data_IF_059038518367
#
_entry.id   IF_059038518367
#
_cell.length_a   1.000
_cell.length_b   1.000
_cell.length_c   1.000
_cell.angle_alpha   90.00
_cell.angle_beta   90.00
_cell.angle_gamma   90.00
#
_symmetry.space_group_name_H-M   'P 1'
#
loop_
_entity.id
_entity.type
_entity.pdbx_description
1 polymer ?
#
# COMPACT_ATOMS: atom_id res chain seq x y z
N UNK A 1 25.46 17.30 24.85
CA UNK A 1 25.82 15.91 25.32
C UNK A 1 26.26 14.94 24.36
N UNK A 2 27.17 14.24 23.88
CA UNK A 2 27.93 13.18 22.87
C UNK A 2 28.01 11.83 22.83
N UNK A 3 27.28 11.61 21.41
CA UNK A 3 27.11 10.48 21.08
C UNK A 3 28.67 9.96 21.05
N UNK A 4 29.46 8.97 21.20
CA UNK A 4 30.92 8.43 20.65
C UNK A 4 30.85 7.14 20.40
N UNK A 5 31.91 7.30 19.19
CA UNK A 5 32.01 5.98 18.04
C UNK A 5 33.76 5.64 18.61
N UNK A 6 33.75 4.24 18.80
CA UNK A 6 35.16 4.19 18.96
C UNK A 6 35.32 3.19 17.97
N UNK A 7 36.39 2.41 17.87
CA UNK A 7 36.48 1.43 17.29
C UNK A 7 36.92 0.39 18.16
N UNK A 8 36.30 -0.83 17.67
CA UNK A 8 36.01 -2.17 18.52
C UNK A 8 37.30 -2.76 18.41
N UNK A 9 37.99 -3.07 19.62
CA UNK A 9 39.79 -3.74 19.84
C UNK A 9 39.31 -5.54 19.23
N UNK A 10 38.24 -6.16 19.18
CA UNK A 10 38.16 -6.99 18.30
C UNK A 10 38.29 -7.24 16.84
N UNK A 11 39.26 -7.05 16.46
CA UNK A 11 39.92 -7.22 15.06
C UNK A 11 39.23 -8.44 14.45
N UNK A 12 39.18 -9.63 14.77
CA UNK A 12 37.75 -10.76 14.51
C UNK A 12 36.00 -10.20 13.96
N UNK A 13 36.19 -9.42 14.28
CA UNK A 13 34.33 -9.09 14.96
C UNK A 13 33.90 -8.56 13.64
N UNK A 14 33.27 -8.64 13.03
CA UNK A 14 32.22 -8.41 11.63
C UNK A 14 31.63 -6.88 11.97
N UNK A 15 31.59 -6.48 13.39
CA UNK A 15 30.96 -5.34 13.73
C UNK A 15 32.27 -4.19 14.76
N UNK A 16 32.53 -3.82 13.72
CA UNK A 16 34.13 -3.15 14.06
C UNK A 16 34.20 -1.65 14.51
N UNK A 17 33.00 -0.97 15.55
CA UNK A 17 32.74 0.08 15.52
C UNK A 17 31.73 -0.26 17.42
N UNK A 18 32.41 0.75 18.19
CA UNK A 18 31.79 0.89 19.35
C UNK A 18 31.08 2.18 19.82
N UNK A 19 29.60 1.91 19.99
CA UNK A 19 28.69 3.19 20.45
C UNK A 19 28.65 2.92 21.77
N UNK A 20 28.61 4.44 22.38
CA UNK A 20 28.25 5.18 23.55
C UNK A 20 27.54 6.02 23.27
N UNK A 21 26.10 5.88 24.28
CA UNK A 21 24.80 6.67 24.37
C UNK A 21 25.00 7.26 25.26
N UNK A 22 25.12 8.97 25.22
CA UNK A 22 24.56 9.86 26.81
C UNK A 22 23.75 9.75 27.50
N UNK A 23 22.95 8.13 27.26
CA UNK A 23 21.65 8.12 28.35
C UNK A 23 22.07 6.74 29.55
N UNK A 24 22.15 7.17 30.75
CA UNK A 24 21.73 6.17 31.73
C UNK A 24 21.51 4.97 31.41
N UNK A 25 21.66 3.65 32.16
CA UNK A 25 20.79 2.55 31.29
C UNK A 25 20.81 2.26 30.11
N UNK A 26 21.45 2.57 29.37
CA UNK A 26 21.81 2.69 27.79
C UNK A 26 23.05 1.38 27.87
N UNK A 27 22.98 0.26 27.43
CA UNK A 27 24.13 -0.95 27.11
C UNK A 27 25.50 -0.10 26.37
N UNK A 28 26.43 -0.51 25.93
CA UNK A 28 27.13 -0.47 25.16
C UNK A 28 27.24 -0.71 23.61
N UNK A 29 27.13 -0.41 22.46
CA UNK A 29 26.74 -1.07 21.27
C UNK A 29 28.20 -1.42 20.28
N UNK A 30 28.24 -2.50 20.05
CA UNK A 30 28.51 -3.17 18.79
C UNK A 30 28.17 -3.41 17.60
N UNK A 31 28.23 -2.30 16.65
CA UNK A 31 27.63 -1.72 15.13
C UNK A 31 28.93 -2.14 13.57
N UNK A 32 28.07 -2.20 12.74
CA UNK A 32 28.39 -2.43 11.44
C UNK A 32 29.22 -1.29 10.80
N UNK A 33 28.51 0.20 11.17
CA UNK A 33 29.03 1.37 10.75
C UNK A 33 28.84 2.37 11.65
N UNK A 34 29.78 3.61 11.69
CA UNK A 34 29.95 4.43 12.39
C UNK A 34 28.10 5.59 12.05
N UNK A 35 27.35 5.38 10.86
CA UNK A 35 26.26 6.01 11.03
C UNK A 35 25.42 4.71 9.71
N UNK A 36 24.23 5.08 10.17
CA UNK A 36 23.19 4.23 9.24
C UNK A 36 22.53 5.26 8.06
N UNK A 37 23.49 5.11 6.85
CA UNK A 37 23.27 5.86 5.67
C UNK A 37 22.20 5.05 4.69
N UNK A 38 23.06 3.94 4.42
CA UNK A 38 22.14 3.25 3.23
C UNK A 38 21.05 2.49 3.94
N UNK A 39 21.71 1.83 4.38
CA UNK A 39 20.69 0.23 5.88
C UNK A 39 20.51 0.74 6.70
N UNK A 40 19.60 -0.26 7.55
CA UNK A 40 19.83 -0.23 9.33
C UNK A 40 21.12 -1.20 10.01
N UNK A 41 21.55 -0.43 10.45
CA UNK A 41 22.73 -0.82 11.24
C UNK A 41 22.40 -2.00 12.90
N UNK A 42 22.63 -3.02 12.15
CA UNK A 42 22.40 -4.21 13.23
C UNK A 42 23.57 -3.87 14.66
N UNK A 43 22.88 -3.83 16.02
CA UNK A 43 23.83 -3.68 16.84
C UNK A 43 23.94 -4.45 17.76
N UNK A 44 24.81 -4.97 18.74
CA UNK A 44 25.06 -6.01 19.46
C UNK A 44 25.42 -5.12 20.75
N UNK A 45 24.29 -5.41 21.93
CA UNK A 45 24.76 -4.92 23.05
C UNK A 45 25.32 -5.33 24.03
N UNK A 46 26.36 -4.95 24.63
CA UNK A 46 27.12 -5.34 25.63
C UNK A 46 27.73 -4.58 26.70
N UNK A 47 28.26 -5.09 27.66
CA UNK A 47 28.74 -4.35 28.75
C UNK A 47 29.23 -2.96 28.76
N UNK A 48 29.30 -2.41 29.90
CA UNK A 48 29.91 -1.25 30.23
C UNK A 48 31.43 -1.51 30.21
N UNK A 49 31.64 -2.09 30.90
CA UNK A 49 33.29 -2.82 30.68
C UNK A 49 33.78 -3.53 29.74
N UNK A 50 33.09 -3.57 28.20
CA UNK A 50 33.89 -3.77 26.79
C UNK A 50 33.67 -2.45 26.28
N UNK A 51 34.04 -0.70 27.21
CA UNK A 51 34.39 0.61 26.56
C UNK A 51 35.56 0.26 26.92
N UNK A 52 37.05 0.19 26.09
CA UNK A 52 37.76 0.68 26.21
C UNK A 52 38.56 1.50 27.56
N UNK A 53 39.19 1.54 27.79
CA UNK A 53 40.09 2.16 29.13
C UNK A 53 40.82 3.71 28.15
N UNK A 54 41.24 3.38 27.26
CA UNK A 54 42.17 4.31 26.08
C UNK A 54 41.05 3.82 24.83
N UNK A 55 40.25 4.50 24.55
CA UNK A 55 39.74 4.18 23.33
C UNK A 55 39.85 5.40 22.10
N UNK A 56 40.18 4.50 20.73
CA UNK A 56 40.41 4.87 19.48
C UNK A 56 39.20 5.44 19.30
N UNK A 57 38.76 6.93 19.27
CA UNK A 57 37.57 7.56 18.90
C UNK A 57 37.60 7.72 17.39
N UNK A 58 36.84 7.19 16.86
CA UNK A 58 36.71 7.60 15.13
C UNK A 58 35.50 8.64 14.82
N UNK A 59 34.32 9.13 15.52
CA UNK A 59 33.96 10.01 15.33
C UNK A 59 32.83 10.13 16.53
N UNK A 60 33.21 12.20 17.16
CA UNK A 60 32.39 12.38 18.16
C UNK A 60 31.23 13.02 17.89
N UNK A 61 29.83 13.18 18.28
CA UNK A 61 29.29 13.26 17.43
C UNK A 61 28.19 14.92 18.74
N UNK A 62 28.20 15.68 18.75
CA UNK A 62 27.63 16.41 19.31
C UNK A 62 25.86 16.06 19.00
N UNK A 63 25.43 15.80 20.26
CA UNK A 63 24.00 16.16 19.71
C UNK A 63 23.01 17.01 20.57
N UNK A 64 21.78 17.49 19.81
CA UNK A 64 20.84 18.12 20.21
C UNK A 64 19.49 17.06 21.08
N UNK A 65 19.34 15.66 20.67
CA UNK A 65 18.59 14.90 21.21
C UNK A 65 18.93 13.73 21.81
N UNK A 66 18.93 13.41 22.73
CA UNK A 66 19.25 11.56 23.12
C UNK A 66 17.64 11.35 24.37
N UNK A 67 16.98 11.30 23.53
CA UNK A 67 15.82 10.64 24.73
C UNK A 67 15.24 9.08 24.31
N UNK A 68 15.35 8.62 25.31
CA UNK A 68 14.48 7.51 25.23
C UNK A 68 12.91 7.56 25.36
N UNK A 69 12.58 7.23 24.04
CA UNK A 69 10.41 6.88 24.05
C UNK A 69 10.34 5.26 23.65
N UNK A 70 9.83 4.63 24.85
CA UNK A 70 9.79 3.02 24.94
C UNK A 70 11.05 2.08 24.31
N UNK A 71 10.69 1.92 23.32
CA UNK A 71 11.76 0.65 22.61
C UNK A 71 12.75 1.71 21.94
N UNK A 72 12.59 2.59 21.49
CA UNK A 72 13.57 3.37 20.70
C UNK A 72 14.26 4.47 21.59
N UNK A 73 15.29 4.92 21.07
CA UNK A 73 16.94 5.95 21.73
C UNK A 73 16.55 7.18 21.13
N UNK A 74 15.52 8.42 20.45
CA UNK A 74 16.03 9.19 19.66
C UNK A 74 17.10 9.52 19.38
N UNK A 75 17.93 10.09 18.47
CA UNK A 75 19.35 10.31 18.78
C UNK A 75 18.69 11.87 17.07
N UNK A 76 19.14 13.02 17.42
CA UNK A 76 19.44 14.49 17.10
C UNK A 76 20.77 15.12 17.26
N UNK A 77 21.53 14.72 16.00
CA UNK A 77 22.80 15.18 15.83
C UNK A 77 22.66 16.94 15.13
N UNK A 78 24.10 17.92 15.83
CA UNK A 78 24.01 18.91 15.45
C UNK A 78 24.63 19.29 14.37
N UNK A 79 24.24 18.72 13.03
CA UNK A 79 24.94 18.65 11.86
C UNK A 79 23.62 18.77 10.76
N UNK A 80 24.21 18.91 9.83
CA UNK A 80 22.92 19.44 7.95
C UNK A 80 22.60 18.06 7.69
N UNK A 81 23.61 16.90 7.43
CA UNK A 81 23.55 15.49 6.99
C UNK A 81 23.43 14.78 8.20
N UNK A 82 23.17 13.46 7.66
CA UNK A 82 23.16 12.02 8.60
C UNK A 82 22.43 12.80 10.19
N UNK A 83 21.72 13.85 10.73
CA UNK A 83 21.40 14.51 11.54
C UNK A 83 20.08 13.69 12.54
N UNK A 84 19.58 12.88 11.85
CA UNK A 84 18.56 12.11 12.51
C UNK A 84 18.74 10.69 12.65
N UNK A 85 18.42 9.80 13.79
CA UNK A 85 18.17 8.89 13.85
C UNK A 85 17.88 8.43 15.19
N UNK A 86 17.27 6.71 15.15
CA UNK A 86 16.83 5.91 16.09
C UNK A 86 17.61 4.63 16.41
N UNK A 87 17.99 4.56 17.29
CA UNK A 87 18.18 3.55 18.23
C UNK A 87 16.75 2.92 18.69
N UNK A 88 16.69 1.46 17.74
CA UNK A 88 15.49 0.81 18.25
C UNK A 88 15.61 -0.83 19.31
N UNK A 89 15.23 -0.63 19.96
CA UNK A 89 15.34 -2.28 20.87
C UNK A 89 13.64 -3.00 20.40
N UNK A 90 14.11 -4.32 19.92
CA UNK A 90 13.24 -5.05 19.15
C UNK A 90 12.95 -6.65 19.66
N UNK A 91 11.85 -7.36 19.11
CA UNK A 91 12.13 -8.46 19.62
C UNK A 91 11.82 -9.59 18.47
N UNK A 92 12.82 -10.15 17.66
CA UNK A 92 12.15 -10.68 16.51
C UNK A 92 12.82 -11.96 16.22
N UNK A 93 12.04 -12.78 15.99
CA UNK A 93 12.60 -14.66 16.31
C UNK A 93 12.33 -14.82 17.74
N UNK A 94 12.03 -14.59 18.90
CA UNK A 94 12.25 -14.78 19.90
C UNK A 94 13.47 -14.71 21.05
N UNK A 95 14.02 -13.64 19.78
CA UNK A 95 15.28 -13.00 20.36
C UNK A 95 15.33 -11.51 20.56
N UNK A 96 16.07 -10.81 21.51
CA UNK A 96 16.26 -9.42 21.75
C UNK A 96 16.92 -8.93 20.53
N UNK A 97 16.88 -7.74 19.92
CA UNK A 97 17.95 -7.20 18.58
C UNK A 97 17.59 -5.48 18.73
N UNK A 98 18.68 -4.92 18.41
CA UNK A 98 18.70 -3.28 18.45
C UNK A 98 19.27 -2.92 17.04
N UNK A 99 18.64 -2.30 17.07
CA UNK A 99 18.92 -2.19 15.41
C UNK A 99 19.57 -0.34 15.10
N UNK A 100 20.28 0.51 14.97
CA UNK A 100 20.45 1.99 13.92
C UNK A 100 19.89 2.62 12.77
N UNK A 101 19.06 3.01 13.20
CA UNK A 101 18.23 3.17 11.39
C UNK A 101 18.14 4.70 11.85
N UNK A 102 18.07 5.38 10.79
CA UNK A 102 18.06 6.89 9.76
C UNK A 102 16.78 6.63 9.36
N UNK A 103 15.61 8.02 9.19
CA UNK A 103 14.65 7.95 8.30
C UNK A 103 14.78 7.64 6.66
N UNK A 104 15.78 7.39 6.65
CA UNK A 104 16.31 7.19 5.12
C UNK A 104 16.37 5.81 5.27
N UNK A 105 16.81 4.80 6.56
CA UNK A 105 17.20 3.87 6.43
C UNK A 105 16.35 2.88 7.09
N UNK A 106 15.37 3.69 7.93
CA UNK A 106 13.79 2.90 8.75
C UNK A 106 13.19 2.26 7.11
N UNK A 107 13.63 0.97 7.19
CA UNK A 107 12.67 -0.30 6.30
C UNK A 107 11.74 0.24 7.33
N UNK A 108 10.36 0.65 6.09
CA UNK A 108 8.96 0.64 7.22
C UNK A 108 8.92 0.25 8.36
N UNK A 109 7.68 0.74 8.78
CA UNK A 109 6.96 -0.10 9.84
C UNK A 109 6.59 -1.08 8.61
N UNK A 110 7.18 -2.07 9.36
CA UNK A 110 6.41 -4.17 8.90
C UNK A 110 5.78 -4.18 10.17
N UNK A 111 4.52 -3.49 10.28
CA UNK A 111 3.57 -4.22 11.50
C UNK A 111 3.66 -5.85 11.17
N UNK A 112 4.45 -6.34 12.19
CA UNK A 112 4.59 -7.58 11.89
C UNK A 112 3.22 -7.99 12.19
N UNK A 113 1.98 -7.67 12.05
CA UNK A 113 0.91 -8.30 11.32
C UNK A 113 1.04 -9.23 9.95
N UNK A 114 1.83 -10.14 9.76
CA UNK A 114 0.95 -10.76 8.91
C UNK A 114 -0.62 -10.69 8.79
N UNK A 115 -1.28 -10.69 7.46
CA UNK A 115 -2.79 -10.14 7.55
C UNK A 115 -3.00 -11.50 7.92
N UNK A 116 -4.08 -11.61 9.25
CA UNK A 116 -4.70 -12.82 10.15
C UNK A 116 -5.25 -13.73 8.50
N UNK A 117 -5.04 -15.00 9.03
CA UNK A 117 -5.65 -16.17 8.49
C UNK A 117 -6.98 -16.55 8.79
N UNK A 118 -7.06 -15.75 10.59
CA UNK A 118 -8.63 -16.19 10.69
C UNK A 118 -9.55 -15.73 10.30
N UNK A 119 -10.72 -16.96 9.60
CA UNK A 119 -12.24 -16.55 8.84
C UNK A 119 -12.82 -14.52 9.82
N UNK A 120 -12.95 -14.22 8.20
CA UNK A 120 -13.03 -12.87 8.02
C UNK A 120 -14.82 -12.67 8.62
N UNK A 121 -15.08 -12.56 9.75
CA UNK A 121 -16.68 -12.65 10.80
C UNK A 121 -17.32 -13.57 10.47
N UNK A 122 -16.74 -14.88 10.57
CA UNK A 122 -17.07 -16.07 10.56
C UNK A 122 -17.58 -16.82 8.89
N UNK A 123 -17.36 -15.73 8.04
CA UNK A 123 -17.27 -16.30 6.43
C UNK A 123 -16.51 -17.19 6.20
N UNK A 124 -16.83 -18.55 5.82
CA UNK A 124 -16.12 -19.87 5.02
C UNK A 124 -15.80 -19.52 3.84
N UNK A 125 -16.14 -18.81 3.06
CA UNK A 125 -15.30 -18.37 1.56
C UNK A 125 -15.98 -17.00 1.12
N UNK A 126 -15.85 -15.82 0.94
CA UNK A 126 -16.53 -15.03 0.40
C UNK A 126 -16.27 -14.46 -1.12
N UNK A 127 -17.73 -14.12 -1.70
CA UNK A 127 -17.27 -14.13 -3.05
C UNK A 127 -16.82 -12.97 -3.32
N UNK A 128 -15.81 -12.41 -4.24
CA UNK A 128 -15.56 -11.37 -4.60
C UNK A 128 -15.75 -10.95 -5.85
N UNK A 129 -16.83 -9.89 -6.71
CA UNK A 129 -16.37 -9.68 -7.78
C UNK A 129 -15.80 -8.47 -8.03
N UNK A 130 -14.74 -9.09 -9.15
CA UNK A 130 -13.61 -8.03 -9.68
C UNK A 130 -14.07 -7.77 -10.79
N UNK A 131 -13.93 -5.98 -10.97
CA UNK A 131 -14.11 -5.50 -12.48
C UNK A 131 -13.55 -5.91 -13.91
N UNK A 132 -14.24 -5.87 -14.48
CA UNK A 132 -13.55 -6.54 -15.68
C UNK A 132 -12.36 -5.76 -17.00
N UNK A 133 -12.42 -4.35 -16.19
CA UNK A 133 -11.53 -3.23 -16.31
C UNK A 133 -10.27 -3.45 -16.04
N UNK A 134 -10.30 -3.95 -14.44
CA UNK A 134 -9.27 -3.91 -13.58
C UNK A 134 -7.79 -4.80 -13.92
N UNK A 135 -6.61 -4.71 -14.53
CA UNK A 135 -5.78 -4.86 -14.85
C UNK A 135 -4.98 -5.59 -13.87
N UNK A 136 -4.76 -4.78 -12.71
CA UNK A 136 -3.70 -5.78 -11.85
C UNK A 136 -4.95 -6.04 -10.77
N UNK A 137 -5.85 -6.97 -10.47
CA UNK A 137 -6.62 -7.53 -9.57
C UNK A 137 -5.59 -7.90 -8.49
N UNK A 138 -6.35 -7.86 -7.47
CA UNK A 138 -5.67 -8.44 -6.62
C UNK A 138 -5.88 -9.78 -6.47
N UNK A 139 -5.49 -10.93 -5.58
CA UNK A 139 -5.42 -12.04 -5.98
C UNK A 139 -6.17 -12.98 -4.88
N UNK A 140 -6.37 -12.07 -3.87
CA UNK A 140 -6.84 -12.43 -2.25
C UNK A 140 -6.11 -13.92 -1.94
N UNK A 141 -5.08 -14.29 -2.72
CA UNK A 141 -4.23 -15.71 -2.66
C UNK A 141 -4.02 -16.40 -0.98
N UNK A 142 -3.97 -15.25 0.30
CA UNK A 142 -3.92 -15.27 1.78
C UNK A 142 -5.35 -15.27 2.20
N UNK A 143 -6.61 -15.06 1.32
CA UNK A 143 -8.00 -14.88 1.97
C UNK A 143 -8.72 -15.92 1.66
N UNK A 144 -10.00 -16.37 2.11
CA UNK A 144 -10.48 -17.12 1.83
C UNK A 144 -11.38 -16.61 0.91
N UNK A 145 -11.34 -16.35 -0.18
CA UNK A 145 -12.09 -15.52 -1.47
C UNK A 145 -12.01 -16.12 -2.90
N UNK A 146 -13.35 -16.17 -3.61
CA UNK A 146 -13.41 -16.45 -4.63
C UNK A 146 -13.90 -15.39 -5.43
N UNK A 147 -12.67 -14.99 -6.30
CA UNK A 147 -13.14 -13.79 -7.37
C UNK A 147 -13.67 -14.63 -8.49
N UNK A 148 -15.02 -13.55 -9.02
CA UNK A 148 -15.29 -13.19 -10.60
C UNK A 148 -15.39 -11.94 -11.24
N UNK A 149 -15.07 -12.03 -12.52
CA UNK A 149 -14.75 -11.38 -13.03
C UNK A 149 -16.20 -10.35 -14.01
N UNK A 150 -16.61 -9.43 -13.99
CA UNK A 150 -17.39 -8.52 -14.31
C UNK A 150 -17.80 -7.06 -14.56
N UNK A 151 -18.11 -6.45 -15.18
CA UNK A 151 -18.29 -4.62 -15.19
C UNK A 151 -18.81 -4.45 -14.11
N UNK A 152 -18.41 -3.35 -13.25
CA UNK A 152 -18.93 -3.14 -12.30
C UNK A 152 -19.33 -1.31 -12.39
N UNK A 153 -20.28 -1.05 -12.05
CA UNK A 153 -20.98 0.20 -12.27
C UNK A 153 -19.99 0.88 -11.51
N UNK A 154 -19.42 0.87 -10.35
CA UNK A 154 -18.36 1.65 -10.01
C UNK A 154 -17.68 0.81 -8.81
N UNK A 155 -16.61 1.43 -8.00
CA UNK A 155 -14.96 0.58 -7.76
C UNK A 155 -14.51 -0.69 -8.75
N UNK A 156 -13.50 -1.05 -7.94
CA UNK A 156 -12.91 -2.29 -8.63
C UNK A 156 -12.85 -3.06 -8.08
N UNK A 157 -13.47 -3.63 -7.24
CA UNK A 157 -14.00 -5.06 -6.41
C UNK A 157 -15.11 -4.67 -5.36
N UNK A 158 -16.02 -5.60 -5.39
CA UNK A 158 -17.75 -5.82 -4.92
C UNK A 158 -17.94 -6.65 -4.21
N UNK A 159 -19.15 -6.90 -3.37
CA UNK A 159 -19.63 -7.78 -3.00
C UNK A 159 -21.22 -7.37 -3.18
N UNK A 160 -21.91 -8.56 -3.56
CA UNK A 160 -23.25 -8.99 -3.57
C UNK A 160 -24.04 -10.16 -3.39
N UNK A 161 -25.30 -9.46 -3.08
CA UNK A 161 -26.65 -10.62 -2.59
C UNK A 161 -27.29 -9.88 -3.00
N UNK A 162 -28.38 -10.99 -3.53
CA UNK A 162 -29.53 -10.91 -4.50
C UNK A 162 -29.66 -9.83 -5.63
N UNK A 163 -28.43 -10.15 -6.67
CA UNK A 163 -28.25 -9.31 -7.58
C UNK A 163 -27.90 -7.91 -6.71
N UNK A 164 -27.73 -7.56 -5.80
CA UNK A 164 -27.43 -6.20 -5.36
C UNK A 164 -26.10 -5.67 -4.91
N UNK A 165 -25.30 -4.75 -5.46
CA UNK A 165 -23.78 -4.31 -4.99
C UNK A 165 -23.97 -4.24 -3.32
N UNK A 166 -23.82 -4.69 -2.22
CA UNK A 166 -23.89 -4.87 -0.39
C UNK A 166 -22.55 -3.58 -0.64
N UNK A 167 -21.43 -3.65 -0.74
CA UNK A 167 -20.21 -2.59 -0.56
C UNK A 167 -19.50 -2.93 -2.24
N UNK A 168 -18.40 -1.96 -1.93
CA UNK A 168 -17.55 -1.59 -3.44
C UNK A 168 -16.05 -0.95 -2.36
N UNK A 169 -15.53 -0.93 -3.54
CA UNK A 169 -13.82 -0.17 -2.79
C UNK A 169 -13.51 0.07 -4.64
N UNK A 170 -12.52 1.10 -4.44
CA UNK A 170 -12.18 1.65 -5.41
C UNK A 170 -10.44 1.37 -5.26
N UNK A 171 -9.60 1.08 -5.94
CA UNK A 171 -8.17 0.70 -5.48
C UNK A 171 -7.84 2.18 -6.25
N UNK A 172 -6.36 2.78 -5.31
CA UNK A 172 -5.83 3.49 -6.02
C UNK A 172 -4.26 3.55 -5.64
N UNK A 173 -3.87 3.66 -6.63
CA UNK A 173 -2.46 3.84 -6.60
C UNK A 173 -2.09 5.17 -5.70
N UNK A 174 -0.80 6.00 -5.12
CA UNK A 174 -0.69 7.12 -4.65
C UNK A 174 -0.62 8.31 -5.72
N UNK A 175 0.22 7.67 -6.96
CA UNK A 175 0.09 8.72 -8.14
C UNK A 175 -1.42 8.68 -8.94
N UNK A 176 -1.68 7.41 -9.28
CA UNK A 176 -3.02 7.98 -9.53
C UNK A 176 -4.14 8.94 -9.04
N UNK A 177 -4.34 8.44 -7.64
CA UNK A 177 -5.17 9.50 -6.80
C UNK A 177 -4.90 11.00 -6.79
N UNK A 178 -3.67 11.48 -6.54
CA UNK A 178 -2.97 12.55 -7.31
C UNK A 178 -3.35 13.15 -8.27
N UNK A 179 -2.95 12.19 -9.44
CA UNK A 179 -3.49 12.78 -10.81
C UNK A 179 -4.77 12.73 -10.92
N UNK A 180 -5.77 12.00 -10.36
CA UNK A 180 -6.92 12.19 -10.44
C UNK A 180 -7.93 13.12 -9.70
N UNK A 181 -6.77 13.36 -8.64
CA UNK A 181 -7.48 14.68 -7.78
C UNK A 181 -7.36 15.79 -8.67
N UNK A 182 -6.13 16.24 -9.02
CA UNK A 182 -5.81 17.46 -9.55
C UNK A 182 -6.35 17.64 -11.06
N UNK A 183 -6.65 16.60 -11.80
CA UNK A 183 -7.46 16.71 -13.10
C UNK A 183 -9.01 16.54 -12.31
N UNK A 184 -9.28 16.54 -10.98
CA UNK A 184 -10.93 16.73 -11.23
C UNK A 184 -11.71 15.27 -11.53
N UNK A 185 -11.25 14.29 -11.89
CA UNK A 185 -11.66 13.34 -12.46
C UNK A 185 -11.53 12.31 -11.16
N UNK A 186 -11.33 12.40 -10.12
CA UNK A 186 -11.49 11.94 -8.42
C UNK A 186 -12.80 12.30 -8.35
N UNK A 187 -13.43 13.15 -8.29
CA UNK A 187 -14.37 13.67 -7.77
C UNK A 187 -16.14 13.26 -8.42
N UNK A 188 -15.61 12.25 -9.89
CA UNK A 188 -16.27 11.96 -9.91
C UNK A 188 -16.92 10.73 -9.80
N UNK A 189 -15.37 10.26 -9.58
CA UNK A 189 -14.96 8.95 -8.94
C UNK A 189 -15.92 8.30 -7.61
N UNK A 190 -15.80 9.72 -6.84
CA UNK A 190 -16.31 9.61 -5.45
C UNK A 190 -17.71 9.91 -5.12
N UNK A 191 -18.05 10.56 -6.20
CA UNK A 191 -19.82 10.84 -6.37
C UNK A 191 -20.63 10.01 -6.65
N UNK A 192 -19.76 9.06 -7.65
CA UNK A 192 -20.16 7.24 -8.02
C UNK A 192 -20.23 6.41 -6.73
N UNK A 193 -19.15 6.61 -6.05
CA UNK A 193 -18.75 5.66 -5.12
C UNK A 193 -19.54 5.81 -3.87
N UNK A 194 -20.56 7.10 -3.55
CA UNK A 194 -21.06 7.92 -2.76
C UNK A 194 -22.35 7.64 -2.83
N UNK A 195 -23.03 6.73 -3.83
CA UNK A 195 -24.44 6.37 -4.41
C UNK A 195 -24.80 4.90 -4.09
N UNK A 196 -23.85 4.45 -3.41
CA UNK A 196 -23.59 3.13 -3.01
C UNK A 196 -23.66 3.12 -1.66
N UNK A 197 -24.44 1.75 -0.83
CA UNK A 197 -24.47 1.75 0.60
C UNK A 197 -23.21 2.05 1.74
N UNK A 198 -22.06 1.27 1.05
CA UNK A 198 -20.64 0.93 1.75
C UNK A 198 -19.99 1.37 0.27
N UNK A 199 -19.21 2.23 0.15
CA UNK A 199 -18.02 2.33 -0.61
C UNK A 199 -17.03 2.84 0.23
N UNK A 200 -15.92 2.85 0.07
CA UNK A 200 -14.23 3.19 0.11
C UNK A 200 -13.27 3.15 -1.03
N UNK A 201 -12.44 3.99 -1.19
CA UNK A 201 -10.77 4.56 -1.83
C UNK A 201 -10.27 3.64 -0.76
N UNK A 202 -9.22 2.48 -1.20
CA UNK A 202 -8.19 1.87 -0.62
C UNK A 202 -7.12 2.33 -1.15
N UNK A 203 -5.82 3.28 -0.81
CA UNK A 203 -4.85 3.50 -1.24
C UNK A 203 -3.79 2.69 -0.83
N UNK A 204 -2.81 2.05 -2.01
CA UNK A 204 -1.39 1.56 -1.75
C UNK A 204 -0.51 2.35 -1.24
N UNK A 205 -0.76 3.46 -0.50
CA UNK A 205 0.51 3.96 0.33
C UNK A 205 -0.15 4.62 1.32
N UNK A 206 0.61 5.51 2.04
CA UNK A 206 0.48 6.09 2.97
C UNK A 206 0.27 7.89 2.67
N UNK A 207 -0.72 8.30 3.62
CA UNK A 207 -1.01 10.05 3.54
C UNK A 207 0.62 10.58 3.62
N UNK A 208 1.75 9.99 4.31
CA UNK A 208 2.67 11.32 3.92
C UNK A 208 3.49 11.05 2.44
N UNK A 209 2.98 9.63 1.87
CA UNK A 209 3.58 10.21 0.20
C UNK A 209 2.78 11.01 -0.22
N UNK A 210 1.84 11.26 0.01
CA UNK A 210 0.71 12.54 -0.74
C UNK A 210 1.45 13.97 -0.39
N UNK A 211 1.69 14.33 0.36
CA UNK A 211 2.44 15.54 0.67
C UNK A 211 3.76 15.45 0.04
N UNK A 212 4.82 14.18 0.09
CA UNK A 212 6.15 14.39 -0.06
C UNK A 212 5.79 14.33 -1.56
N UNK A 213 4.73 14.60 -2.41
CA UNK A 213 5.09 14.49 -4.29
C UNK A 213 5.83 15.56 -4.74
N UNK A 214 6.58 14.98 -5.55
CA UNK A 214 7.59 16.07 -6.51
C UNK A 214 6.30 16.61 -7.66
N UNK A 215 5.43 16.56 -7.48
CA UNK A 215 4.08 17.03 -8.84
C UNK A 215 3.46 18.18 -8.15
N UNK A 216 3.08 17.58 -7.04
CA UNK A 216 1.75 18.48 -6.14
C UNK A 216 2.73 19.04 -4.88
N UNK A 217 2.05 20.14 -4.80
CA UNK A 217 2.98 20.90 -3.56
C UNK A 217 1.56 20.21 -2.61
N UNK A 218 2.57 19.91 -1.07
CA UNK A 218 1.90 19.55 0.03
C UNK A 218 0.92 19.95 0.40
N UNK A 219 0.36 21.48 0.31
CA UNK A 219 -1.20 21.92 0.30
C UNK A 219 -1.74 21.52 -0.42
N UNK A 220 -1.68 21.55 -2.26
CA UNK A 220 -2.81 21.19 -2.61
C UNK A 220 -3.23 19.71 -2.49
N UNK A 221 -2.11 19.09 -1.73
CA UNK A 221 -2.31 17.64 -1.65
C UNK A 221 -3.11 17.25 -0.41
N UNK A 222 -3.01 18.25 0.75
CA UNK A 222 -3.69 17.94 2.11
C UNK A 222 -5.20 18.62 1.69
N UNK A 223 -5.38 19.82 1.15
CA UNK A 223 -6.38 20.89 0.56
C UNK A 223 -7.41 20.01 0.20
N UNK A 224 -6.97 19.39 -1.59
CA UNK A 224 -7.71 18.27 -2.04
C UNK A 224 -7.87 17.47 -1.56
N UNK A 225 -7.30 16.17 -0.27
CA UNK A 225 -7.53 15.17 0.36
C UNK A 225 -8.92 15.76 1.18
N UNK A 226 -8.90 16.56 1.68
CA UNK A 226 -9.37 17.37 2.82
C UNK A 226 -10.99 17.20 2.22
N UNK A 227 -11.11 18.33 1.09
CA UNK A 227 -12.24 18.83 0.69
C UNK A 227 -12.41 17.07 0.29
N UNK A 228 -12.23 16.72 -0.42
CA UNK A 228 -12.68 15.36 -1.13
C UNK A 228 -13.38 14.46 0.50
N UNK A 229 -13.16 14.26 1.20
CA UNK A 229 -13.86 14.04 2.53
C UNK A 229 -14.66 14.21 3.00
N UNK A 230 -14.58 16.09 3.14
CA UNK A 230 -15.71 16.82 3.79
C UNK A 230 -16.84 16.59 2.71
N UNK A 231 -16.72 16.52 1.51
CA UNK A 231 -17.83 16.41 0.02
C UNK A 231 -18.18 15.56 0.27
N UNK A 232 -17.90 14.10 0.55
CA UNK A 232 -17.86 12.94 0.37
C UNK A 232 -17.96 11.96 1.43
N UNK A 233 -18.87 12.53 3.17
CA UNK A 233 -18.18 11.82 4.35
C UNK A 233 -18.48 10.49 4.00
N UNK A 234 -19.39 10.05 3.19
CA UNK A 234 -19.59 8.29 3.69
C UNK A 234 -19.03 7.51 2.58
N UNK A 235 -17.44 8.36 1.82
CA UNK A 235 -17.04 7.20 1.11
C UNK A 235 -15.42 7.38 1.95
N UNK A 236 -14.97 6.34 3.15
CA UNK A 236 -13.50 6.97 3.44
C UNK A 236 -12.76 6.45 2.37
N UNK A 237 -11.27 6.97 2.78
CA UNK A 237 -10.27 6.70 2.10
C UNK A 237 -9.20 6.34 2.85
N UNK A 238 -8.79 5.08 2.70
CA UNK A 238 -7.64 4.56 3.39
C UNK A 238 -6.66 4.06 2.97
N UNK A 239 -5.70 4.79 3.86
CA UNK A 239 -4.31 4.60 3.67
C UNK A 239 -3.87 3.01 3.93
N UNK A 240 -3.86 2.18 3.27
CA UNK A 240 -3.15 0.93 3.12
C UNK A 240 -1.69 0.60 3.49
N UNK A 241 -0.61 1.60 3.22
CA UNK A 241 0.42 1.53 3.39
C UNK A 241 0.82 0.60 1.95
N UNK A 242 0.89 -0.78 1.55
CA UNK A 242 1.23 -1.35 0.89
C UNK A 242 0.05 -2.34 0.13
N UNK A 243 0.41 -2.37 -0.90
CA UNK A 243 -0.33 -3.30 -1.99
C UNK A 243 -1.09 -4.91 -1.53
N UNK A 244 -0.31 -5.29 -0.26
CA UNK A 244 -0.36 -6.68 0.56
C UNK A 244 -2.09 -6.32 1.56
N UNK A 245 -1.38 -4.97 2.09
CA UNK A 245 -2.36 -4.27 3.19
C UNK A 245 -3.59 -3.83 2.59
N UNK A 246 -3.54 -3.42 1.28
CA UNK A 246 -4.46 -2.90 0.75
C UNK A 246 -5.77 -3.33 0.33
N UNK A 247 -5.14 -4.79 0.04
CA UNK A 247 -5.84 -6.02 -0.54
C UNK A 247 -6.39 -6.30 0.95
N UNK A 248 -5.65 -7.07 2.01
CA UNK A 248 -6.37 -7.64 3.43
C UNK A 248 -7.41 -6.58 3.62
N UNK A 249 -7.80 -5.45 3.31
CA UNK A 249 -8.32 -3.97 4.10
C UNK A 249 -9.15 -4.19 3.61
N UNK A 250 -9.02 -4.50 2.16
CA UNK A 250 -10.13 -4.81 0.99
C UNK A 250 -10.90 -5.84 1.29
N UNK A 251 -9.99 -7.12 1.74
CA UNK A 251 -11.34 -8.59 2.35
C UNK A 251 -12.17 -8.09 3.10
N UNK A 252 -11.10 -7.83 4.10
CA UNK A 252 -11.87 -7.27 5.57
C UNK A 252 -13.17 -6.85 5.42
N UNK A 253 -12.96 -5.53 4.85
CA UNK A 253 -14.13 -4.53 4.43
C UNK A 253 -15.22 -5.18 3.79
N UNK A 254 -15.03 -5.56 2.79
CA UNK A 254 -16.33 -6.20 2.01
C UNK A 254 -16.57 -7.61 2.83
N UNK A 255 -16.06 -7.97 3.80
CA UNK A 255 -16.56 -9.56 4.44
C UNK A 255 -17.95 -9.15 5.75
N UNK A 256 -16.80 -7.99 6.31
CA UNK A 256 -17.80 -7.17 7.28
C UNK A 256 -19.10 -6.74 6.68
N UNK A 257 -19.09 -6.07 5.36
CA UNK A 257 -20.35 -5.55 4.84
C UNK A 257 -21.34 -6.99 4.52
N UNK A 258 -20.75 -7.85 4.17
CA UNK A 258 -21.87 -9.25 3.79
C UNK A 258 -21.98 -9.72 4.89
N UNK A 259 -21.28 -9.98 6.16
CA UNK A 259 -21.91 -9.94 7.39
C UNK A 259 -23.24 -9.21 8.04
N UNK A 260 -22.90 -7.97 7.74
CA UNK A 260 -24.10 -6.82 8.29
C UNK A 260 -24.92 -7.20 7.97
N UNK A 261 -25.05 -7.45 6.43
CA UNK A 261 -26.44 -7.92 5.24
C UNK A 261 -26.90 -9.06 5.84
N UNK A 262 -26.64 -9.68 6.44
CA UNK A 262 -26.77 -11.12 6.49
C UNK A 262 -27.40 -10.94 8.15
N UNK A 263 -27.36 -10.13 8.73
CA UNK A 263 -27.94 -10.08 10.37
C UNK A 263 -29.25 -9.14 9.99
N UNK A 264 -29.24 -8.02 8.93
CA UNK A 264 -29.92 -6.71 9.01
C UNK A 264 -30.69 -7.16 7.27
N UNK A 265 -31.98 -7.62 7.09
CA UNK A 265 -32.89 -7.82 6.24
C UNK A 265 -33.34 -6.48 5.32
N UNK A 266 -33.97 -5.42 6.36
CA UNK A 266 -34.22 -4.16 5.93
C UNK A 266 -33.34 -3.60 5.13
N UNK A 267 -32.26 -3.73 5.20
CA UNK A 267 -31.22 -2.76 4.61
C UNK A 267 -31.02 -3.14 3.22
N UNK A 268 -31.59 -3.89 2.45
CA UNK A 268 -31.38 -4.52 1.20
C UNK A 268 -31.93 -3.56 0.24
N UNK A 269 -32.92 -2.69 0.82
CA UNK A 269 -33.83 -2.14 -0.26
C UNK A 269 -33.29 -0.76 0.03
N UNK A 270 -32.17 -0.23 0.04
CA UNK A 270 -31.56 0.96 -0.31
C UNK A 270 -30.22 0.74 -1.73
N UNK A 271 -30.45 -0.67 -2.17
CA UNK A 271 -28.67 -1.06 -2.68
C UNK A 271 -28.59 -0.94 -4.52
N UNK A 272 -27.76 -0.45 -4.62
CA UNK A 272 -27.56 -0.30 -6.22
C UNK A 272 -27.81 -1.82 -6.85
N UNK A 273 -28.63 -2.18 -7.83
CA UNK A 273 -28.46 -3.65 -8.67
C UNK A 273 -27.44 -3.23 -9.58
N UNK A 274 -26.55 -4.61 -9.36
CA UNK A 274 -25.38 -5.22 -10.19
C UNK A 274 -25.87 -5.38 -11.49
N UNK A 275 -25.55 -5.29 -12.58
CA UNK A 275 -26.00 -4.74 -13.82
C UNK A 275 -25.77 -6.47 -14.33
N UNK A 276 -27.00 -7.21 -14.84
CA UNK A 276 -26.58 -8.64 -15.40
C UNK A 276 -25.46 -8.99 -16.10
N UNK A 277 -24.72 -10.20 -15.99
CA UNK A 277 -23.39 -10.34 -16.41
C UNK A 277 -23.69 -10.13 -18.01
N UNK A 278 -23.23 -9.46 -18.82
CA UNK A 278 -23.20 -9.17 -20.38
C UNK A 278 -22.75 -10.32 -20.82
N UNK A 279 -23.03 -11.40 -21.96
CA UNK A 279 -22.93 -12.60 -21.83
C UNK A 279 -21.68 -12.50 -22.61
N UNK A 280 -20.50 -13.08 -23.07
CA UNK A 280 -19.54 -12.77 -23.60
C UNK A 280 -19.80 -12.41 -25.29
N UNK A 281 -19.52 -11.57 -25.84
CA UNK A 281 -19.25 -10.75 -26.99
C UNK A 281 -19.29 -12.57 -27.94
N UNK A 282 -20.34 -12.87 -28.43
CA UNK A 282 -19.87 -13.66 -29.41
C UNK A 282 -19.84 -13.01 -30.21
N UNK A 283 -18.44 -13.68 -31.40
CA UNK A 283 -18.06 -13.05 -32.33
C UNK A 283 -16.33 -12.89 -31.79
N UNK A 284 -15.86 -13.24 -33.19
CA UNK A 284 -14.31 -12.68 -33.07
C UNK A 284 -13.78 -11.46 -32.65
N UNK A 285 -12.48 -11.61 -32.37
CA UNK A 285 -11.63 -10.62 -31.60
C UNK A 285 -11.54 -9.36 -32.72
N UNK A 286 -11.51 -8.08 -32.48
CA UNK A 286 -10.94 -6.68 -33.79
C UNK A 286 -9.76 -7.31 -33.54
N UNK A 287 -8.68 -7.91 -32.95
CA UNK A 287 -7.24 -8.90 -33.29
C UNK A 287 -7.57 -9.67 -34.52
N UNK A 288 -8.80 -10.12 -34.40
CA UNK A 288 -8.82 -11.37 -35.35
C UNK A 288 -9.41 -10.62 -37.19
N UNK A 289 -10.70 -10.00 -36.72
CA UNK A 289 -11.38 -9.21 -37.43
C UNK A 289 -10.38 -8.25 -38.61
N UNK A 290 -9.37 -7.43 -37.53
CA UNK A 290 -7.94 -6.41 -38.30
C UNK A 290 -7.47 -7.24 -39.39
N UNK A 291 -6.74 -8.44 -38.93
CA UNK A 291 -5.81 -9.66 -39.40
C UNK A 291 -6.34 -10.01 -40.94
N UNK A 292 -7.44 -10.25 -41.21
CA UNK A 292 -8.84 -10.40 -41.97
C UNK A 292 -8.83 -9.07 -42.73
N UNK A 293 -9.17 -8.10 -42.65
CA UNK A 293 -9.13 -6.93 -43.40
C UNK A 293 -8.25 -6.61 -44.21
N UNK A 294 -6.67 -6.40 -43.00
CA UNK A 294 -5.47 -6.24 -43.94
C UNK A 294 -5.27 -7.70 -45.08
N UNK A 295 -5.48 -8.86 -44.69
CA UNK A 295 -4.89 -10.15 -45.83
C UNK A 295 -6.13 -9.90 -47.07
N UNK A 296 -7.14 -9.31 -46.75
CA UNK A 296 -8.21 -8.64 -47.78
C UNK A 296 -7.90 -7.00 -48.46
N UNK A 297 -6.92 -6.68 -48.06
CA UNK A 297 -6.37 -4.88 -48.76
C UNK A 297 -7.28 -4.33 -47.92
N UNK A 298 -7.92 -4.43 -47.02
CA UNK A 298 -8.81 -2.95 -46.60
C UNK A 298 -7.77 -2.33 -45.83
N UNK A 299 -7.66 -0.80 -46.11
CA UNK A 299 -7.16 -0.32 -44.66
C UNK A 299 -8.53 -0.06 -43.36
N UNK A 300 -7.48 -0.44 -42.08
CA UNK A 300 -7.98 -0.12 -40.82
C UNK A 300 -7.26 0.17 -39.91
N UNK A 301 -7.61 1.04 -38.88
CA UNK A 301 -6.80 1.61 -38.14
C UNK A 301 -5.99 0.70 -37.16
N UNK A 302 -5.29 1.08 -36.45
CA UNK A 302 -4.18 0.18 -35.69
C UNK A 302 -5.15 -0.48 -34.23
N UNK A 303 -5.72 0.89 -33.74
CA UNK A 303 -6.94 0.88 -32.54
C UNK A 303 -8.01 1.62 -32.81
N UNK A 304 -8.84 1.17 -31.68
CA UNK A 304 -10.20 1.92 -31.77
C UNK A 304 -11.41 0.41 -32.84
N UNK A 305 -12.37 1.35 -32.65
CA UNK A 305 -13.51 0.47 -33.06
C UNK A 305 -13.20 0.61 -34.49
N UNK A 306 -13.61 -1.03 -34.99
CA UNK A 306 -14.00 -1.54 -36.53
C UNK A 306 -14.76 -0.86 -37.07
N UNK A 307 -15.01 -0.47 -38.29
CA UNK A 307 -16.40 -0.14 -39.03
C UNK A 307 -17.37 -0.94 -39.12
N UNK A 308 -18.29 -0.66 -39.50
CA UNK A 308 -19.59 -1.44 -39.07
C UNK A 308 -19.32 -2.22 -40.85
N UNK A 309 -18.70 -1.33 -42.24
CA UNK A 309 -18.86 -2.07 -42.98
C UNK A 309 -17.44 -3.57 -43.32
N UNK A 310 -16.57 -3.16 -42.49
CA UNK A 310 -15.66 -4.34 -42.75
C UNK A 310 -15.86 -5.55 -41.87
N UNK A 311 -16.78 -5.15 -40.46
CA UNK A 311 -17.60 -6.36 -39.82
C UNK A 311 -18.61 -7.20 -40.49
N UNK A 312 -19.31 -6.70 -41.32
CA UNK A 312 -20.35 -7.27 -42.36
C UNK A 312 -19.58 -7.95 -43.32
N UNK A 313 -18.57 -7.48 -44.23
CA UNK A 313 -17.50 -8.01 -44.84
C UNK A 313 -17.03 -9.69 -44.43
N UNK A 314 -16.23 -9.40 -42.91
CA UNK A 314 -15.85 -10.27 -42.59
C UNK A 314 -16.73 -11.66 -42.08
N UNK A 315 -18.13 -11.36 -41.61
CA UNK A 315 -19.21 -12.10 -41.88
C UNK A 315 -19.46 -13.02 -42.73
N UNK A 316 -19.78 -11.99 -43.84
CA UNK A 316 -20.14 -12.80 -44.96
C UNK A 316 -18.87 -13.72 -45.30
N UNK A 317 -17.59 -13.46 -45.25
CA UNK A 317 -16.69 -14.48 -45.42
C UNK A 317 -16.51 -16.08 -44.92
N UNK A 318 -16.74 -15.53 -43.33
CA UNK A 318 -17.14 -16.56 -42.55
C UNK A 318 -17.71 -17.54 -42.53
N UNK A 319 -19.06 -17.07 -42.95
CA UNK A 319 -19.94 -17.97 -43.43
C UNK A 319 -19.93 -19.26 -44.53
N UNK A 320 -19.50 -19.18 -45.29
CA UNK A 320 -19.28 -19.87 -46.57
C UNK A 320 -18.12 -20.94 -46.03
#
# INVERSE_FOLDING_TARGET
MELLIAKNPDEGSSLPYLLRIPLAGVPILRARDVWPRTNAVYCHPVADEEWPTKPEIVERIELRVCERRGAAIDIVATRSRENRSQIVFTKARGRDMVFWQSPRTRTQSRPNTAPSRSKASGIAELEIVVDAHERYAYSFTQQRARTTKQALPCGDYAVVSDGKIVASVERKSAADLLSSMTSGRLRYAMADLASLPRAAVVVEDQYSTMLASKFVSAKDAADGLAELQVRYPTVPIVFAQTRKLAEEWTFRYLAAAMTWISGDSDAMNSTATLPAKKPPATGPSNTVIRAWAREHGYTVADRGAISREIREKFAADTTT
#
